data_IF_029210126880
#
_entry.id   IF_029210126880
#
_cell.length_a   1.000
_cell.length_b   1.000
_cell.length_c   1.000
_cell.angle_alpha   90.00
_cell.angle_beta   90.00
_cell.angle_gamma   90.00
#
_symmetry.space_group_name_H-M   'P 1'
#
loop_
_entity.id
_entity.type
_entity.pdbx_description
1 polymer ?
#
# COMPACT_ATOMS: atom_id res chain seq x y z
N UNK A 1 80.06 -11.64 -45.27
CA UNK A 1 79.37 -10.86 -43.98
C UNK A 1 78.01 -10.48 -44.83
N UNK A 2 77.50 -11.70 -43.58
CA UNK A 2 76.03 -11.79 -43.89
C UNK A 2 75.01 -11.12 -42.40
N UNK A 3 74.20 -10.24 -42.94
CA UNK A 3 73.53 -9.22 -41.10
C UNK A 3 72.07 -9.81 -41.31
N UNK A 4 71.73 -10.55 -40.44
CA UNK A 4 70.37 -10.99 -39.77
C UNK A 4 69.70 -10.36 -39.22
N UNK A 5 68.72 -9.73 -39.50
CA UNK A 5 67.71 -8.51 -39.12
C UNK A 5 67.05 -9.93 -38.00
N UNK A 6 66.69 -8.93 -37.16
CA UNK A 6 65.56 -9.77 -36.45
C UNK A 6 64.84 -8.19 -36.06
N UNK A 7 63.33 -8.87 -36.65
CA UNK A 7 62.17 -8.55 -36.36
C UNK A 7 61.52 -8.70 -34.98
N UNK A 8 61.25 -8.12 -34.15
CA UNK A 8 61.10 -8.07 -33.47
C UNK A 8 59.24 -7.65 -33.28
N UNK A 9 58.34 -8.94 -33.56
CA UNK A 9 56.71 -8.33 -33.54
C UNK A 9 56.58 -7.91 -31.82
N UNK A 10 56.16 -6.43 -31.51
CA UNK A 10 55.56 -6.37 -29.77
C UNK A 10 53.97 -6.69 -30.88
N UNK A 11 53.32 -7.54 -30.13
CA UNK A 11 51.67 -7.66 -29.79
C UNK A 11 51.23 -6.85 -28.89
N UNK A 12 51.18 -5.57 -29.41
CA UNK A 12 50.17 -5.12 -28.23
C UNK A 12 49.07 -5.75 -27.60
N UNK A 13 48.30 -6.31 -26.65
CA UNK A 13 47.60 -6.88 -26.19
C UNK A 13 46.56 -5.64 -25.52
N UNK A 14 45.72 -5.30 -26.39
CA UNK A 14 44.62 -4.60 -26.18
C UNK A 14 43.29 -5.03 -25.45
N UNK A 15 43.70 -4.96 -24.04
CA UNK A 15 42.56 -5.41 -23.15
C UNK A 15 41.24 -4.93 -23.09
N UNK A 16 40.60 -5.00 -23.74
CA UNK A 16 39.24 -4.16 -23.82
C UNK A 16 38.59 -4.51 -22.76
N UNK A 17 38.75 -3.53 -21.40
CA UNK A 17 37.71 -3.28 -20.19
C UNK A 17 36.51 -2.91 -20.61
N UNK A 18 35.68 -4.54 -20.57
CA UNK A 18 34.07 -4.48 -20.71
C UNK A 18 33.52 -3.71 -19.50
N UNK A 19 33.34 -2.42 -19.55
CA UNK A 19 32.35 -2.06 -18.42
C UNK A 19 31.31 -2.88 -17.98
N UNK A 20 30.71 -3.41 -17.34
CA UNK A 20 29.26 -3.90 -17.23
C UNK A 20 28.52 -2.76 -17.37
N UNK A 21 27.65 -2.55 -18.38
CA UNK A 21 26.72 -1.75 -18.63
C UNK A 21 25.06 -1.98 -17.12
N UNK A 22 25.23 -1.39 -16.21
CA UNK A 22 24.49 -1.69 -14.90
C UNK A 22 22.94 -0.87 -15.81
N UNK A 23 22.00 -1.91 -16.31
CA UNK A 23 20.60 -1.68 -16.77
C UNK A 23 20.07 -1.27 -15.47
N UNK A 24 19.64 0.02 -15.41
CA UNK A 24 19.21 0.23 -13.84
C UNK A 24 17.76 0.54 -14.47
N UNK A 25 16.79 -0.67 -14.07
CA UNK A 25 15.22 -0.55 -14.47
C UNK A 25 14.54 0.59 -13.88
N UNK A 26 13.89 1.13 -14.80
CA UNK A 26 13.16 2.34 -14.88
C UNK A 26 13.14 2.61 -13.21
N UNK A 27 13.15 3.37 -12.57
CA UNK A 27 11.94 3.65 -11.47
C UNK A 27 10.45 3.33 -12.31
N UNK A 28 9.22 2.56 -11.11
CA UNK A 28 7.58 2.34 -11.31
C UNK A 28 7.19 3.94 -10.89
N UNK A 29 6.45 3.92 -11.96
CA UNK A 29 5.64 4.99 -11.71
C UNK A 29 4.48 4.40 -10.66
N UNK A 30 4.06 6.13 -9.93
CA UNK A 30 2.79 6.04 -8.98
C UNK A 30 1.76 4.90 -9.08
N UNK A 31 1.69 5.02 -10.83
CA UNK A 31 0.37 4.30 -10.92
C UNK A 31 0.55 2.63 -11.19
N UNK A 32 1.82 2.59 -11.93
CA UNK A 32 2.16 1.19 -12.06
C UNK A 32 2.46 0.36 -10.76
N UNK A 33 2.51 1.09 -9.53
CA UNK A 33 2.51 0.83 -8.17
C UNK A 33 1.39 0.53 -7.86
N UNK A 34 -0.03 0.89 -7.92
CA UNK A 34 -1.17 0.71 -8.25
C UNK A 34 -1.93 -0.31 -9.21
N UNK A 35 -1.41 -0.11 -9.94
CA UNK A 35 -2.12 -1.30 -10.80
C UNK A 35 -1.07 -2.57 -10.25
N UNK A 36 -0.03 -2.84 -10.20
CA UNK A 36 0.53 -3.94 -9.58
C UNK A 36 0.13 -4.66 -8.75
N UNK A 37 0.32 -3.79 -7.55
CA UNK A 37 -0.61 -4.20 -6.03
C UNK A 37 -1.89 -4.39 -6.32
N UNK A 38 -2.85 -4.30 -7.11
CA UNK A 38 -3.90 -4.55 -7.10
C UNK A 38 -4.39 -5.74 -8.21
N UNK A 39 -3.53 -5.69 -8.97
CA UNK A 39 -3.59 -7.05 -9.63
C UNK A 39 -3.13 -8.31 -8.56
N UNK A 40 -1.95 -7.92 -8.16
CA UNK A 40 -1.23 -9.24 -7.19
C UNK A 40 -2.40 -9.36 -5.98
N UNK A 41 -3.23 -8.40 -5.52
CA UNK A 41 -4.08 -9.01 -4.55
C UNK A 41 -5.23 -9.40 -4.68
N UNK A 42 -5.75 -9.34 -6.16
CA UNK A 42 -6.55 -10.12 -6.61
C UNK A 42 -6.59 -11.37 -7.30
N UNK A 43 -5.30 -11.55 -7.88
CA UNK A 43 -4.59 -12.74 -8.20
C UNK A 43 -4.84 -13.47 -6.72
N UNK A 44 -4.19 -12.82 -5.64
CA UNK A 44 -3.96 -13.85 -4.80
C UNK A 44 -5.21 -14.28 -4.00
N UNK A 45 -6.32 -13.55 -4.01
CA UNK A 45 -7.43 -13.83 -3.49
C UNK A 45 -8.01 -14.69 -4.39
N UNK A 46 -7.58 -14.58 -5.55
CA UNK A 46 -8.67 -15.91 -6.72
C UNK A 46 -7.59 -17.64 -6.27
N UNK A 47 -6.27 -17.24 -6.15
CA UNK A 47 -5.70 -18.18 -6.15
C UNK A 47 -5.97 -18.69 -4.33
N UNK A 48 -6.25 -18.31 -3.40
CA UNK A 48 -6.39 -18.60 -2.34
C UNK A 48 -7.60 -18.66 -1.98
N UNK A 49 -8.61 -18.78 -2.49
CA UNK A 49 -9.85 -18.43 -1.91
C UNK A 49 -10.33 -19.66 -1.28
N UNK A 50 -10.11 -20.67 -1.44
CA UNK A 50 -10.36 -21.90 -0.67
C UNK A 50 -9.86 -21.81 0.95
N UNK A 51 -8.58 -20.87 1.24
CA UNK A 51 -8.18 -20.81 2.37
C UNK A 51 -9.11 -19.79 3.19
N UNK A 52 -9.06 -18.49 2.29
CA UNK A 52 -9.95 -17.51 2.73
C UNK A 52 -11.41 -17.75 3.30
N UNK A 53 -11.74 -18.89 2.52
CA UNK A 53 -12.90 -19.62 3.02
C UNK A 53 -13.04 -20.21 4.18
N UNK A 54 -12.08 -21.18 4.68
CA UNK A 54 -12.29 -21.68 6.00
C UNK A 54 -11.94 -20.91 7.06
N UNK A 55 -10.72 -19.70 6.65
CA UNK A 55 -10.52 -18.91 7.52
C UNK A 55 -9.80 -17.17 7.14
N UNK A 56 -11.20 -16.92 7.27
CA UNK A 56 -11.38 -15.48 6.98
C UNK A 56 -10.09 -14.24 7.33
N UNK A 57 -9.50 -14.78 8.09
CA UNK A 57 -8.31 -13.59 8.61
C UNK A 57 -7.29 -13.75 7.42
N UNK A 58 -7.50 -14.49 6.82
CA UNK A 58 -6.32 -15.40 5.57
C UNK A 58 -6.43 -13.96 4.60
N UNK A 59 -7.60 -13.35 4.59
CA UNK A 59 -7.54 -12.27 3.60
C UNK A 59 -6.84 -10.61 4.30
N UNK A 60 -6.84 -10.78 5.30
CA UNK A 60 -6.41 -10.17 6.30
C UNK A 60 -4.22 -10.18 5.79
N UNK A 61 -4.09 -11.28 6.02
CA UNK A 61 -2.67 -11.72 5.55
C UNK A 61 -1.75 -11.28 4.21
N UNK A 62 -2.71 -11.82 3.33
CA UNK A 62 -2.74 -11.69 1.82
C UNK A 62 -2.82 -9.29 1.99
N UNK A 63 -3.39 -9.13 2.63
CA UNK A 63 -3.27 -7.29 2.76
C UNK A 63 -2.46 -7.02 2.95
N UNK A 64 -1.91 -8.23 4.64
CA UNK A 64 -0.70 -7.59 4.74
C UNK A 64 0.74 -7.23 4.05
N UNK A 65 0.99 -8.76 3.39
CA UNK A 65 1.84 -8.83 2.88
C UNK A 65 1.82 -8.25 0.93
N UNK A 66 0.92 -8.00 0.41
CA UNK A 66 0.87 -7.53 -0.63
C UNK A 66 0.82 -6.00 -0.79
N UNK A 67 -0.21 -5.21 0.15
CA UNK A 67 -0.63 -3.79 -0.05
C UNK A 67 -0.25 -3.26 0.79
N UNK A 68 0.47 -3.35 1.73
CA UNK A 68 0.89 -3.03 3.19
C UNK A 68 2.72 -2.19 2.79
N UNK A 69 3.31 -3.18 2.17
CA UNK A 69 4.81 -2.79 1.88
C UNK A 69 4.28 -1.43 0.91
N UNK A 70 3.55 -0.89 0.15
CA UNK A 70 3.15 0.13 -0.98
C UNK A 70 2.24 1.45 0.00
N UNK A 71 2.42 1.24 1.44
CA UNK A 71 2.01 2.30 2.36
C UNK A 71 2.61 2.88 3.04
N UNK A 72 2.65 4.12 3.45
CA UNK A 72 3.36 4.71 4.44
C UNK A 72 2.39 5.17 5.72
N UNK A 73 2.40 4.16 6.62
CA UNK A 73 1.43 3.73 7.92
C UNK A 73 2.02 5.61 9.04
N UNK A 74 3.03 5.74 8.87
CA UNK A 74 3.35 6.61 9.64
C UNK A 74 3.29 7.86 8.91
N UNK A 75 3.39 7.90 8.13
CA UNK A 75 2.55 9.22 7.20
C UNK A 75 1.00 9.32 7.63
N UNK A 76 0.46 8.52 7.80
CA UNK A 76 -0.83 8.22 7.81
C UNK A 76 -1.97 8.67 8.95
N UNK A 77 -0.31 8.09 9.99
CA UNK A 77 -0.87 8.57 10.98
C UNK A 77 -0.55 9.79 11.49
N UNK A 78 0.54 10.43 11.36
CA UNK A 78 1.17 11.90 11.17
C UNK A 78 -0.27 13.10 10.56
N UNK A 79 -0.81 12.68 9.64
CA UNK A 79 -2.35 12.90 9.46
C UNK A 79 -3.39 12.97 9.71
N UNK A 80 -3.34 11.45 10.60
CA UNK A 80 -4.67 11.52 11.10
C UNK A 80 -4.18 12.22 12.31
N UNK A 81 -3.66 12.32 13.40
CA UNK A 81 -3.26 13.01 14.69
C UNK A 81 -3.34 14.71 14.36
N UNK A 82 -2.77 15.16 13.36
CA UNK A 82 -2.97 16.18 13.15
C UNK A 82 -1.54 16.88 13.99
N UNK A 83 -2.02 18.16 14.84
CA UNK A 83 -1.22 18.45 15.81
C UNK A 83 -0.65 17.67 16.68
N UNK A 84 -1.10 16.81 17.11
CA UNK A 84 -1.34 15.77 18.52
C UNK A 84 -0.22 14.77 18.19
N UNK A 85 -0.09 14.82 17.02
CA UNK A 85 1.98 14.17 16.45
C UNK A 85 2.40 14.43 17.21
N UNK A 86 2.88 16.14 16.91
CA UNK A 86 4.00 16.37 17.41
C UNK A 86 4.21 16.67 19.15
N UNK A 87 2.81 16.60 19.80
CA UNK A 87 2.99 16.25 21.16
C UNK A 87 3.31 14.86 22.03
N UNK A 88 2.97 14.12 21.23
CA UNK A 88 2.92 12.86 21.18
C UNK A 88 4.34 12.26 21.50
N UNK A 89 4.71 11.52 22.86
CA UNK A 89 6.00 10.59 23.24
C UNK A 89 5.96 9.59 21.69
N UNK A 90 7.68 9.70 21.60
CA UNK A 90 8.21 8.70 20.39
C UNK A 90 7.40 7.17 20.62
N UNK A 91 7.56 6.75 21.68
CA UNK A 91 7.18 5.19 22.19
C UNK A 91 5.60 5.40 21.57
N UNK A 92 4.78 6.12 22.57
CA UNK A 92 3.52 6.12 22.12
C UNK A 92 3.03 6.05 20.61
N UNK A 93 3.55 7.21 20.02
CA UNK A 93 3.56 7.51 18.37
C UNK A 93 4.02 6.02 17.51
N UNK A 94 4.90 5.00 17.72
CA UNK A 94 5.37 4.03 17.59
C UNK A 94 4.20 2.93 17.38
N UNK A 95 3.24 3.27 19.30
CA UNK A 95 2.64 2.32 19.00
C UNK A 95 1.42 2.37 18.27
N UNK A 96 0.61 4.45 18.27
CA UNK A 96 -0.19 4.30 17.48
C UNK A 96 0.09 4.13 16.48
N UNK A 97 1.25 4.23 15.28
CA UNK A 97 1.02 3.68 13.96
C UNK A 97 1.07 1.77 14.18
N UNK A 98 1.08 1.10 14.48
CA UNK A 98 1.05 -0.07 14.52
C UNK A 98 -0.62 0.09 14.84
N UNK A 99 -1.34 -0.19 15.88
CA UNK A 99 -2.69 -0.10 15.77
C UNK A 99 -3.76 0.11 14.78
N UNK A 100 -3.30 1.76 14.58
CA UNK A 100 -3.80 2.45 13.52
C UNK A 100 -3.94 1.70 12.06
N UNK A 101 -2.80 1.19 12.13
CA UNK A 101 -2.46 -0.20 10.50
C UNK A 101 -3.29 -1.17 10.42
N UNK A 102 -3.42 -1.96 12.13
CA UNK A 102 -4.46 -2.94 12.19
C UNK A 102 -5.44 -2.37 12.12
N UNK A 103 -6.24 -1.21 12.63
CA UNK A 103 -7.32 -0.58 12.40
C UNK A 103 -7.76 -0.91 11.15
N UNK A 104 -7.26 0.03 10.56
CA UNK A 104 -7.34 0.01 8.96
C UNK A 104 -7.20 -1.32 7.67
N UNK A 105 -6.59 -2.07 8.72
CA UNK A 105 -6.57 -3.35 7.75
C UNK A 105 -7.95 -4.13 8.01
N UNK A 106 -8.29 -4.10 9.23
CA UNK A 106 -9.68 -4.77 9.75
C UNK A 106 -10.73 -4.28 9.35
N UNK A 107 -11.04 -2.93 8.78
CA UNK A 107 -11.63 -1.90 8.63
C UNK A 107 -12.05 -2.17 7.26
N UNK A 108 -10.94 -2.26 6.64
CA UNK A 108 -10.95 -1.98 5.21
C UNK A 108 -10.97 -3.46 3.90
N UNK A 109 -10.26 -4.34 4.73
CA UNK A 109 -10.16 -5.65 3.75
C UNK A 109 -11.18 -6.35 3.38
N UNK A 110 -12.21 -6.62 3.50
CA UNK A 110 -13.38 -6.65 3.14
C UNK A 110 -13.61 -5.42 1.88
N UNK A 111 -13.57 -4.32 2.07
CA UNK A 111 -14.18 -3.75 0.71
C UNK A 111 -13.08 -4.04 0.02
N UNK A 112 -11.81 -4.82 -0.17
CA UNK A 112 -10.99 -5.33 -1.17
C UNK A 112 -11.48 -6.60 -2.20
N UNK A 113 -11.63 -7.02 -0.62
CA UNK A 113 -12.91 -8.69 -1.79
C UNK A 113 -14.04 -8.03 -2.37
N UNK A 114 -14.60 -6.96 -2.44
CA UNK A 114 -15.73 -6.24 -2.84
C UNK A 114 -15.63 -6.05 -4.43
N UNK A 115 -14.71 -5.48 -4.99
CA UNK A 115 -14.39 -5.07 -6.32
C UNK A 115 -13.60 -6.58 -7.09
N UNK A 116 -13.97 -6.59 -8.14
CA UNK A 116 -13.08 -7.48 -9.51
C UNK A 116 -12.16 -6.89 -10.21
N UNK A 117 -11.45 -7.32 -10.58
CA UNK A 117 -10.32 -6.31 -11.73
C UNK A 117 -10.84 -5.64 -12.86
N UNK A 118 -12.07 -6.45 -12.93
CA UNK A 118 -12.92 -6.12 -14.43
C UNK A 118 -13.55 -4.85 -13.86
N UNK A 119 -13.80 -4.47 -12.78
CA UNK A 119 -14.71 -3.61 -12.28
C UNK A 119 -13.99 -1.88 -12.23
N UNK A 120 -12.37 -2.52 -12.04
CA UNK A 120 -11.44 -1.45 -11.82
C UNK A 120 -11.31 -0.35 -13.08
N UNK A 121 -11.86 1.04 -13.34
CA UNK A 121 -11.25 1.60 -14.60
C UNK A 121 -10.23 2.46 -13.62
N UNK A 122 -9.10 3.06 -14.43
CA UNK A 122 -7.90 3.55 -13.75
C UNK A 122 -7.79 4.95 -14.98
N UNK A 123 -8.20 6.17 -14.39
CA UNK A 123 -8.51 7.39 -14.67
C UNK A 123 -6.84 7.74 -15.15
N UNK A 124 -6.77 9.20 -15.79
CA UNK A 124 -5.34 9.74 -15.61
C UNK A 124 -5.26 10.32 -14.30
N UNK A 125 -3.44 10.10 -13.83
CA UNK A 125 -3.39 10.32 -12.85
C UNK A 125 -2.99 12.00 -12.98
N UNK A 126 -3.16 12.65 -11.27
CA UNK A 126 -2.98 14.69 -11.11
C UNK A 126 -1.82 14.43 -10.24
N UNK A 127 -1.19 15.34 -10.89
CA UNK A 127 -0.23 15.61 -10.19
C UNK A 127 -0.77 16.55 -8.56
N UNK A 128 0.09 16.41 -7.54
CA UNK A 128 -0.60 16.08 -6.69
C UNK A 128 -0.16 18.10 -6.23
N UNK A 129 -0.52 18.86 -4.88
CA UNK A 129 -0.18 20.07 -4.73
C UNK A 129 1.08 20.60 -4.26
N UNK A 130 2.15 19.43 -3.87
CA UNK A 130 3.43 19.42 -3.47
C UNK A 130 4.50 18.51 -4.50
N UNK A 131 5.19 19.07 -4.63
CA UNK A 131 6.72 18.66 -5.74
C UNK A 131 6.47 17.05 -5.17
N UNK A 132 6.94 15.79 -6.62
CA UNK A 132 6.96 14.45 -5.53
C UNK A 132 5.98 14.02 -5.21
N UNK A 133 4.52 14.41 -5.57
CA UNK A 133 3.07 14.04 -4.79
C UNK A 133 2.20 13.85 -6.20
N UNK A 134 1.54 12.56 -5.93
CA UNK A 134 0.41 12.51 -7.29
C UNK A 134 -0.58 11.52 -6.44
N UNK A 135 -1.65 11.96 -7.21
CA UNK A 135 -3.11 11.47 -7.05
C UNK A 135 -3.48 10.34 -8.64
N UNK A 136 -3.25 9.09 -8.25
CA UNK A 136 -3.84 7.73 -8.66
C UNK A 136 -5.37 7.95 -8.63
N UNK A 137 -5.76 7.68 -9.89
CA UNK A 137 -7.62 7.79 -10.04
C UNK A 137 -8.27 6.37 -10.26
N UNK A 138 -8.91 5.86 -9.85
CA UNK A 138 -9.95 5.11 -10.13
C UNK A 138 -11.43 4.97 -9.76
N UNK A 139 -12.24 4.16 -10.74
CA UNK A 139 -13.87 4.20 -10.64
C UNK A 139 -13.65 2.53 -10.64
N UNK A 140 -14.64 2.28 -9.40
CA UNK A 140 -15.12 1.11 -9.33
C UNK A 140 -16.45 1.11 -9.71
N UNK A 141 -16.53 0.00 -10.42
CA UNK A 141 -18.33 -0.33 -10.88
C UNK A 141 -18.86 -1.63 -10.06
N UNK A 142 -19.52 -1.75 -9.11
CA UNK A 142 -20.30 -2.66 -8.93
C UNK A 142 -22.07 -3.07 -9.58
N UNK A 143 -21.92 -4.59 -10.32
CA UNK A 143 -23.13 -4.47 -10.35
C UNK A 143 -24.38 -4.35 -9.56
N UNK A 144 -25.46 -3.58 -9.97
CA UNK A 144 -26.30 -2.81 -9.08
C UNK A 144 -26.35 -1.57 -8.50
N UNK A 145 -24.97 -1.46 -8.02
CA UNK A 145 -24.72 -0.11 -7.57
C UNK A 145 -24.25 0.62 -7.88
N UNK A 146 -23.89 2.08 -7.09
CA UNK A 146 -23.46 3.20 -7.73
C UNK A 146 -21.95 2.64 -7.89
N UNK A 147 -21.17 3.58 -8.93
CA UNK A 147 -20.14 4.04 -9.22
C UNK A 147 -19.38 4.56 -8.19
N UNK A 148 -18.44 3.69 -7.39
CA UNK A 148 -17.51 4.46 -6.52
C UNK A 148 -16.02 5.10 -6.89
N UNK A 149 -15.62 5.94 -6.42
CA UNK A 149 -14.50 6.63 -6.89
C UNK A 149 -13.46 6.23 -5.97
N UNK A 150 -12.41 5.84 -6.28
CA UNK A 150 -10.99 5.55 -5.59
C UNK A 150 -9.56 6.11 -5.44
N UNK A 151 -9.40 7.00 -5.31
CA UNK A 151 -8.32 8.06 -5.27
C UNK A 151 -7.04 7.60 -4.11
N UNK A 152 -5.80 7.15 -4.73
CA UNK A 152 -4.76 6.85 -3.92
C UNK A 152 -3.96 8.33 -4.24
N UNK A 153 -3.72 8.85 -2.90
CA UNK A 153 -2.22 10.07 -2.94
C UNK A 153 -1.52 9.08 -2.36
N UNK A 154 -0.25 9.17 -3.48
CA UNK A 154 1.01 9.14 -3.28
C UNK A 154 2.16 9.44 -3.52
N UNK A 155 3.24 9.77 -2.76
CA UNK A 155 4.28 10.58 -2.65
C UNK A 155 5.84 9.64 -2.87
N UNK A 156 6.83 10.42 -3.53
CA UNK A 156 8.42 9.52 -3.82
C UNK A 156 9.22 10.09 -2.76
N UNK A 157 9.11 8.57 -2.40
CA UNK A 157 10.69 8.39 -1.25
C UNK A 157 11.65 7.96 -1.96
N UNK A 158 12.42 8.29 -2.67
CA UNK A 158 13.45 8.01 -2.86
C UNK A 158 13.18 7.83 -4.29
N UNK A 159 13.18 6.31 -4.51
CA UNK A 159 12.87 5.56 -5.98
C UNK A 159 11.17 5.05 -5.76
N UNK A 160 10.92 4.90 -5.13
CA UNK A 160 9.81 4.38 -4.05
C UNK A 160 8.31 4.95 -3.89
N UNK A 161 7.51 4.86 -4.90
CA UNK A 161 6.13 5.66 -4.44
C UNK A 161 5.48 4.93 -3.39
N UNK A 162 4.76 5.69 -1.82
CA UNK A 162 4.00 5.53 -1.22
C UNK A 162 2.89 6.27 -1.20
N UNK A 163 1.49 5.28 -0.62
CA UNK A 163 0.27 5.78 -0.55
C UNK A 163 0.58 6.42 0.51
N UNK A 164 0.09 7.05 1.23
CA UNK A 164 -0.33 8.28 2.32
C UNK A 164 -1.74 8.65 2.71
N UNK A 165 -2.58 8.59 1.62
CA UNK A 165 -4.16 8.45 1.57
C UNK A 165 -4.81 8.07 0.77
N UNK A 166 -5.69 7.35 0.92
CA UNK A 166 -6.53 6.81 0.10
C UNK A 166 -7.84 7.52 0.01
N UNK A 167 -8.87 8.39 -1.00
CA UNK A 167 -10.06 8.75 -0.88
C UNK A 167 -10.58 8.34 -1.74
N UNK A 168 -12.29 7.70 -1.28
CA UNK A 168 -13.30 7.34 -0.63
C UNK A 168 -14.36 8.07 -1.48
N UNK A 169 -15.22 8.17 -2.54
CA UNK A 169 -15.82 9.31 -3.14
C UNK A 169 -15.61 10.78 -2.55
N UNK A 170 -14.17 11.00 -2.59
CA UNK A 170 -13.58 12.21 -2.41
C UNK A 170 -13.07 12.46 -0.85
N UNK A 171 -13.67 11.47 0.11
CA UNK A 171 -13.36 11.62 1.48
C UNK A 171 -12.59 10.69 2.19
N UNK A 172 -11.11 11.31 2.87
CA UNK A 172 -10.23 10.82 2.74
C UNK A 172 -9.96 9.97 4.05
N UNK A 173 -9.74 8.68 4.28
CA UNK A 173 -9.88 7.92 5.17
C UNK A 173 -9.23 8.06 6.12
N UNK A 174 -7.26 8.68 6.20
CA UNK A 174 -7.13 8.83 7.14
C UNK A 174 -7.76 10.50 7.89
N UNK A 175 -8.58 11.50 7.10
CA UNK A 175 -8.63 12.38 7.51
C UNK A 175 -9.77 12.31 8.29
N UNK A 176 -10.93 11.13 8.29
CA UNK A 176 -11.98 11.19 8.53
C UNK A 176 -11.93 10.80 10.03
N UNK A 177 -11.00 10.02 10.86
CA UNK A 177 -10.36 9.87 12.25
C UNK A 177 -10.06 10.46 12.36
N UNK A 178 -9.49 12.06 12.43
CA UNK A 178 -8.87 13.18 13.13
C UNK A 178 -9.80 13.77 13.95
N UNK A 179 -11.25 13.95 13.95
CA UNK A 179 -11.97 14.54 14.56
C UNK A 179 -12.08 13.18 16.08
N UNK A 180 -12.49 12.03 15.67
CA UNK A 180 -12.72 11.25 16.76
C UNK A 180 -11.15 11.26 17.11
N UNK A 181 -10.32 10.87 16.94
CA UNK A 181 -9.11 10.73 17.46
C UNK A 181 -8.20 12.37 18.32
N UNK A 182 -8.87 13.24 18.20
CA UNK A 182 -8.58 14.36 18.58
C UNK A 182 -9.44 14.61 19.92
N UNK A 183 -11.29 14.10 20.09
CA UNK A 183 -11.83 14.07 20.85
C UNK A 183 -11.27 13.13 22.02
N UNK A 184 -10.79 11.80 21.33
CA UNK A 184 -10.49 10.69 22.87
C UNK A 184 -9.16 11.11 23.61
N UNK A 185 -8.08 12.11 22.67
CA UNK A 185 -7.03 12.42 23.08
C UNK A 185 -7.41 13.59 23.75
N UNK A 186 -8.50 14.77 24.10
CA UNK A 186 -8.88 15.39 25.00
C UNK A 186 -9.79 15.14 25.92
N UNK A 187 -10.26 13.55 25.74
CA UNK A 187 -10.66 13.29 27.36
C UNK A 187 -10.37 11.68 27.98
N UNK A 188 -9.16 11.23 27.35
CA UNK A 188 -7.90 10.06 27.98
C UNK A 188 -6.89 10.52 27.85
N UNK A 189 -6.32 11.18 26.86
CA UNK A 189 -4.79 11.79 26.64
C UNK A 189 -4.37 10.58 25.16
N UNK A 190 -3.11 10.95 25.23
CA UNK A 190 -2.79 10.08 24.10
C UNK A 190 -2.71 8.49 24.19
N UNK A 191 -1.82 8.19 25.21
CA UNK A 191 -2.34 6.99 25.97
C UNK A 191 -3.93 5.91 25.93
N UNK A 192 -4.42 6.59 26.33
CA UNK A 192 -6.23 6.36 26.55
C UNK A 192 -6.75 6.38 24.30
N UNK A 193 -6.20 6.47 23.79
CA UNK A 193 -6.50 6.69 22.22
C UNK A 193 -5.37 5.19 21.77
N UNK A 194 -4.45 5.04 22.23
CA UNK A 194 -3.35 4.19 22.04
C UNK A 194 -4.54 2.71 22.58
N UNK A 195 -4.45 2.57 23.72
CA UNK A 195 -5.38 1.81 24.33
C UNK A 195 -6.79 1.27 24.07
N UNK A 196 -7.59 2.53 23.28
CA UNK A 196 -8.98 2.27 22.96
C UNK A 196 -8.56 1.75 21.49
N UNK A 197 -7.96 1.63 20.98
CA UNK A 197 -7.35 1.10 19.25
C UNK A 197 -6.81 -0.45 19.85
N UNK A 198 -6.27 -0.65 20.80
CA UNK A 198 -5.92 -2.07 21.05
C UNK A 198 -7.01 -2.94 20.96
N UNK A 199 -7.83 -2.30 22.14
CA UNK A 199 -8.94 -2.69 23.02
C UNK A 199 -10.30 -3.15 21.56
N UNK A 200 -10.05 -2.36 20.34
CA UNK A 200 -10.91 -2.20 19.11
C UNK A 200 -10.17 -3.44 17.97
N UNK A 201 -8.86 -3.73 18.05
CA UNK A 201 -8.43 -4.55 17.45
C UNK A 201 -7.95 -5.84 17.93
N UNK A 202 -8.64 -6.04 19.13
CA UNK A 202 -8.45 -7.69 19.92
C UNK A 202 -9.71 -8.27 20.01
N UNK A 203 -11.06 -7.73 19.58
CA UNK A 203 -12.32 -7.99 19.22
C UNK A 203 -12.29 -8.64 17.91
N UNK A 204 -12.73 -9.78 18.24
CA UNK A 204 -13.42 -10.68 17.44
C UNK A 204 -13.71 -10.35 15.98
N UNK A 205 -13.04 -11.05 14.80
CA UNK A 205 -14.04 -10.14 13.59
C UNK A 205 -15.71 -10.35 13.67
N UNK A 206 -16.22 -9.19 13.50
CA UNK A 206 -17.81 -9.30 13.48
C UNK A 206 -18.06 -10.35 13.10
N UNK A 207 -19.35 -11.49 12.98
CA UNK A 207 -19.40 -12.28 12.35
C UNK A 207 -20.05 -12.63 10.79
N UNK A 208 -20.75 -11.25 10.83
CA UNK A 208 -20.86 -10.59 9.93
C UNK A 208 -20.27 -10.48 8.59
N UNK A 209 -19.60 -10.02 9.42
CA UNK A 209 -17.87 -9.44 8.11
C UNK A 209 -17.18 -11.19 7.78
N UNK A 210 -17.18 -12.09 8.98
CA UNK A 210 -16.60 -13.42 8.43
C UNK A 210 -17.59 -13.92 7.21
N UNK A 211 -18.63 -14.18 7.57
CA UNK A 211 -20.12 -14.69 6.56
C UNK A 211 -19.59 -13.84 5.48
N UNK A 212 -19.73 -12.62 5.30
CA UNK A 212 -19.77 -12.02 3.85
C UNK A 212 -18.32 -12.76 3.15
N UNK A 213 -17.03 -12.88 4.30
CA UNK A 213 -15.83 -12.69 3.47
C UNK A 213 -15.72 -14.14 2.62
N UNK A 214 -16.09 -15.04 3.85
CA UNK A 214 -16.53 -16.65 3.09
C UNK A 214 -17.44 -16.47 1.87
N UNK A 215 -18.88 -15.72 2.20
CA UNK A 215 -19.80 -16.35 1.14
C UNK A 215 -18.93 -15.34 -0.35
N UNK A 216 -18.07 -14.24 -0.65
CA UNK A 216 -17.45 -14.16 -1.88
C UNK A 216 -16.30 -14.68 -2.11
N UNK A 217 -15.31 -15.05 -0.91
CA UNK A 217 -14.51 -16.48 -1.18
C UNK A 217 -14.77 -17.73 -1.99
N UNK A 218 -16.28 -17.92 -1.98
CA UNK A 218 -16.87 -19.28 -2.56
C UNK A 218 -17.04 -18.80 -4.08
N UNK A 219 -17.72 -17.47 -3.95
CA UNK A 219 -17.86 -16.96 -5.86
C UNK A 219 -16.58 -16.63 -6.67
N UNK A 220 -15.34 -16.56 -5.94
CA UNK A 220 -13.51 -16.34 -6.24
C UNK A 220 -13.47 -17.33 -6.65
N UNK A 221 -13.72 -18.64 -6.38
CA UNK A 221 -13.44 -19.68 -6.27
C UNK A 221 -14.36 -20.42 -7.78
N UNK A 222 -14.98 -20.17 -8.12
CA UNK A 222 -15.85 -20.52 -9.24
C UNK A 222 -15.64 -19.57 -10.86
#
# INVERSE_FOLDING_TARGET
>A
MKWKTRILLTISLCFLWQTPTVWSSPAQTAEEVIVASTEAIYRAIKDQCGEIEQNPLHLHKLVEEILIPHADFARMAQLALGKHWKTAETSLRSEFVIQFRHLLIRTYSTAVQMASLEAIRYLPSRAGTKPGTVTVRTEVRRPGEALVTINYRLYQRGVEWLVYDILVDGISLVSNYRSTFAEEISTKGFSGLVGLLEKKNQRPVIQSNADLIRKRARRACK
#
